data_IF_382376914955
#
_entry.id   IF_382376914955
#
_cell.length_a   1.000
_cell.length_b   1.000
_cell.length_c   1.000
_cell.angle_alpha   90.00
_cell.angle_beta   90.00
_cell.angle_gamma   90.00
#
_symmetry.space_group_name_H-M   'P 1'
#
loop_
_entity.id
_entity.type
_entity.pdbx_description
1 polymer ?
#
# COMPACT_ATOMS: atom_id res chain seq x y z
N UNK A 1 64.91 -40.13 4.28
CA UNK A 1 64.34 -39.46 5.85
C UNK A 1 63.17 -39.16 5.50
N UNK A 2 61.86 -39.66 4.91
CA UNK A 2 60.71 -39.85 5.38
C UNK A 2 59.75 -38.92 6.28
N UNK A 3 59.71 -37.25 6.06
CA UNK A 3 58.40 -36.46 6.85
C UNK A 3 57.44 -37.40 6.91
N UNK A 4 56.93 -37.85 8.14
CA UNK A 4 55.92 -38.32 8.41
C UNK A 4 54.96 -36.88 7.70
N UNK A 5 54.37 -36.99 7.04
CA UNK A 5 52.42 -35.35 7.28
C UNK A 5 51.37 -35.97 8.46
N UNK A 6 51.78 -35.40 9.81
CA UNK A 6 50.95 -35.30 11.02
C UNK A 6 49.55 -34.94 10.52
N UNK A 7 48.85 -35.94 9.68
CA UNK A 7 47.27 -34.99 9.80
C UNK A 7 46.86 -35.32 11.47
N UNK A 8 46.35 -33.83 11.58
CA UNK A 8 45.94 -33.20 12.71
C UNK A 8 44.41 -33.55 12.54
N UNK A 9 44.14 -34.61 13.07
CA UNK A 9 43.04 -34.52 13.21
C UNK A 9 42.29 -33.63 13.68
N UNK A 10 41.18 -32.59 13.21
CA UNK A 10 40.29 -31.78 13.94
C UNK A 10 39.67 -32.35 15.00
N UNK A 11 39.74 -31.49 16.05
CA UNK A 11 38.98 -32.70 17.24
C UNK A 11 37.11 -32.39 16.90
N UNK A 12 37.29 -33.86 17.78
CA UNK A 12 35.64 -34.46 16.91
C UNK A 12 34.72 -33.05 17.70
N UNK A 13 35.22 -32.40 18.60
CA UNK A 13 34.14 -30.82 18.95
C UNK A 13 34.11 -29.64 18.50
N UNK A 14 35.60 -29.47 17.29
CA UNK A 14 35.16 -28.90 16.65
C UNK A 14 34.58 -28.68 15.17
N UNK A 15 34.69 -30.39 14.56
CA UNK A 15 33.78 -30.98 13.47
C UNK A 15 32.14 -30.25 14.29
N UNK A 16 31.81 -30.95 15.40
CA UNK A 16 30.35 -31.23 15.30
C UNK A 16 30.03 -29.54 15.70
N UNK A 17 30.35 -28.35 16.02
CA UNK A 17 30.33 -27.13 16.42
C UNK A 17 30.44 -26.25 15.12
N UNK A 18 31.05 -26.73 13.61
CA UNK A 18 31.14 -26.17 12.70
C UNK A 18 29.73 -26.81 11.93
N UNK A 19 29.13 -28.02 12.51
CA UNK A 19 28.01 -28.34 11.95
C UNK A 19 26.99 -27.77 12.46
N UNK A 20 26.90 -27.06 13.88
CA UNK A 20 26.02 -26.81 14.53
C UNK A 20 25.36 -25.23 13.81
N UNK A 21 26.91 -24.91 14.06
CA UNK A 21 27.12 -23.33 13.24
C UNK A 21 26.68 -23.10 11.53
N UNK A 22 26.70 -24.35 10.89
CA UNK A 22 26.23 -24.39 9.59
C UNK A 22 24.95 -24.16 9.36
N UNK A 23 24.44 -24.99 10.49
CA UNK A 23 23.07 -25.54 10.40
C UNK A 23 22.13 -24.56 11.08
N UNK A 24 22.74 -23.48 12.18
CA UNK A 24 22.46 -22.20 12.42
C UNK A 24 21.73 -21.17 11.42
N UNK A 25 23.63 -20.99 10.46
CA UNK A 25 23.31 -20.23 9.26
C UNK A 25 21.93 -20.38 8.42
N UNK A 26 21.61 -21.76 8.17
CA UNK A 26 20.66 -21.84 6.89
C UNK A 26 19.17 -21.97 7.47
N UNK A 27 19.20 -21.95 8.93
CA UNK A 27 18.02 -21.78 9.35
C UNK A 27 17.87 -20.00 9.64
N UNK A 28 18.72 -19.25 9.92
CA UNK A 28 18.59 -17.64 9.93
C UNK A 28 18.33 -17.62 8.63
N UNK A 29 19.10 -17.96 7.25
CA UNK A 29 18.70 -17.50 5.91
C UNK A 29 17.47 -17.77 5.02
N UNK A 30 16.72 -19.27 6.15
CA UNK A 30 15.71 -19.36 6.09
C UNK A 30 14.32 -18.55 6.38
N UNK A 31 14.57 -18.51 7.64
CA UNK A 31 14.37 -17.12 8.54
C UNK A 31 13.74 -16.11 7.89
N UNK A 32 14.93 -15.09 7.59
CA UNK A 32 15.05 -14.15 6.72
C UNK A 32 14.36 -14.08 5.41
N UNK A 33 14.70 -15.20 4.84
CA UNK A 33 13.75 -15.29 3.55
C UNK A 33 12.40 -15.22 3.53
N UNK A 34 11.59 -16.05 4.58
CA UNK A 34 10.44 -15.69 4.64
C UNK A 34 10.06 -14.85 5.38
N UNK A 35 10.35 -13.76 6.19
CA UNK A 35 9.84 -12.63 6.66
C UNK A 35 10.26 -11.89 5.39
N UNK A 36 11.40 -11.86 4.60
CA UNK A 36 11.31 -10.94 3.25
C UNK A 36 9.57 -11.35 2.28
N UNK A 37 9.57 -12.37 1.99
CA UNK A 37 8.56 -12.69 1.43
C UNK A 37 7.33 -12.62 2.15
N UNK A 38 7.13 -12.54 3.39
CA UNK A 38 5.87 -12.06 3.94
C UNK A 38 5.62 -10.58 3.79
N UNK A 39 6.77 -9.60 4.22
CA UNK A 39 6.75 -8.42 3.59
C UNK A 39 6.37 -7.89 2.59
N UNK A 40 6.95 -8.94 1.47
CA UNK A 40 6.68 -8.47 -0.01
C UNK A 40 5.08 -8.72 -0.44
N UNK A 41 4.97 -9.85 0.12
CA UNK A 41 3.24 -10.24 -0.04
C UNK A 41 2.36 -9.20 0.84
N UNK A 42 2.61 -8.79 1.61
CA UNK A 42 1.42 -7.70 2.27
C UNK A 42 2.06 -6.64 1.66
N UNK A 43 2.93 -6.26 1.42
CA UNK A 43 2.87 -4.95 0.70
C UNK A 43 1.92 -5.25 -1.36
N UNK A 44 2.38 -6.07 -1.65
CA UNK A 44 1.60 -6.81 -2.74
C UNK A 44 0.15 -6.78 -2.62
N UNK A 45 0.13 -7.34 -0.93
CA UNK A 45 -1.95 -7.33 -0.90
C UNK A 45 -2.31 -5.95 -0.81
N UNK A 46 -1.46 -4.65 0.22
CA UNK A 46 -1.94 -3.35 0.37
C UNK A 46 -2.27 -2.95 -0.97
N UNK A 47 -1.22 -3.34 -1.99
CA UNK A 47 -1.11 -2.61 -3.23
C UNK A 47 -2.33 -2.89 -4.08
N UNK A 48 -2.97 -4.15 -4.19
CA UNK A 48 -3.83 -4.48 -4.82
C UNK A 48 -5.04 -4.44 -4.41
N UNK A 49 -5.74 -4.05 -2.78
CA UNK A 49 -6.64 -3.24 -2.22
C UNK A 49 -6.40 -2.12 -2.89
N UNK A 50 -4.81 -0.96 -2.62
CA UNK A 50 -5.10 0.59 -2.80
C UNK A 50 -5.49 0.37 -4.99
N UNK A 51 -5.09 -0.56 -5.65
CA UNK A 51 -5.67 -0.80 -7.20
C UNK A 51 -7.15 -0.72 -7.21
N UNK A 52 -7.73 -1.77 -6.06
CA UNK A 52 -9.59 -2.07 -6.39
C UNK A 52 -10.10 -0.58 -5.42
N UNK A 53 -9.81 0.02 -4.82
CA UNK A 53 -10.45 0.93 -4.23
C UNK A 53 -10.10 2.15 -5.09
N UNK A 54 -8.86 2.15 -6.02
CA UNK A 54 -9.14 3.59 -6.93
C UNK A 54 -10.05 3.76 -7.58
N UNK A 55 -10.16 2.01 -8.47
CA UNK A 55 -11.49 1.93 -9.64
C UNK A 55 -12.35 1.76 -9.01
N UNK A 56 -13.23 1.51 -7.41
CA UNK A 56 -14.06 1.77 -7.58
C UNK A 56 -14.55 3.35 -7.17
N UNK A 57 -13.82 3.92 -7.01
CA UNK A 57 -13.80 5.87 -6.71
C UNK A 57 -14.88 6.43 -7.87
N UNK A 58 -14.46 5.83 -8.94
CA UNK A 58 -15.32 6.04 -10.32
C UNK A 58 -16.96 5.63 -10.71
N UNK A 59 -17.34 4.96 -9.87
CA UNK A 59 -18.60 3.95 -9.99
C UNK A 59 -19.42 5.08 -9.43
N UNK A 60 -20.53 4.87 -9.65
CA UNK A 60 -21.79 5.58 -8.95
C UNK A 60 -22.49 5.70 -8.12
N UNK A 61 -22.12 5.06 -7.56
CA UNK A 61 -22.82 4.51 -5.93
C UNK A 61 -22.21 4.46 -4.80
N UNK A 62 -22.64 5.69 -4.45
CA UNK A 62 -22.10 6.63 -3.05
C UNK A 62 -22.19 5.47 -2.02
N UNK A 63 -23.63 4.57 -2.09
CA UNK A 63 -23.82 2.98 -0.97
C UNK A 63 -22.12 2.23 -0.91
N UNK A 64 -21.35 2.24 -2.08
CA UNK A 64 -20.37 1.46 -2.39
C UNK A 64 -19.23 1.95 -2.60
N UNK A 65 -19.19 3.42 -2.17
CA UNK A 65 -17.84 4.13 -1.83
C UNK A 65 -17.40 4.89 -3.52
N UNK A 66 -18.67 4.53 -4.45
CA UNK A 66 -18.44 5.29 -5.67
C UNK A 66 -18.72 6.60 -5.66
N UNK A 67 -17.77 7.85 -6.08
CA UNK A 67 -18.10 9.19 -5.71
C UNK A 67 -18.09 9.62 -7.66
N UNK A 68 -18.05 8.25 -8.29
CA UNK A 68 -18.35 8.54 -9.93
C UNK A 68 -19.92 9.24 -10.54
N UNK A 69 -20.23 10.13 -11.05
CA UNK A 69 -21.79 10.00 -11.81
C UNK A 69 -21.84 9.25 -12.31
N UNK A 70 -21.07 8.22 -13.25
CA UNK A 70 -21.57 6.82 -14.51
C UNK A 70 -20.70 5.90 -14.26
N UNK A 71 -21.20 4.98 -14.35
CA UNK A 71 -19.97 3.85 -14.79
C UNK A 71 -19.44 3.82 -15.84
N UNK A 72 -19.78 4.90 -16.80
CA UNK A 72 -19.23 5.39 -18.14
C UNK A 72 -18.27 6.56 -18.49
N UNK A 73 -18.28 7.50 -17.09
CA UNK A 73 -18.28 8.59 -16.80
C UNK A 73 -17.62 8.83 -16.06
N UNK A 74 -16.10 9.24 -16.20
CA UNK A 74 -15.06 9.77 -14.96
C UNK A 74 -14.87 11.08 -14.44
N UNK A 75 -16.35 11.51 -14.30
CA UNK A 75 -16.93 12.82 -13.64
C UNK A 75 -16.92 12.27 -12.24
N UNK A 76 -16.35 13.39 -11.08
CA UNK A 76 -16.57 13.09 -9.74
C UNK A 76 -17.30 14.86 -9.34
N UNK A 77 -18.08 14.62 -8.75
CA UNK A 77 -18.94 15.89 -7.71
C UNK A 77 -17.98 15.72 -6.03
N UNK A 78 -17.81 16.90 -5.95
CA UNK A 78 -17.04 17.63 -4.81
C UNK A 78 -18.14 16.98 -3.81
N UNK A 79 -19.35 17.44 -3.09
CA UNK A 79 -20.43 17.03 -2.64
C UNK A 79 -20.57 15.69 -1.76
N UNK A 80 -20.27 14.60 -2.90
CA UNK A 80 -19.76 13.09 -2.72
C UNK A 80 -18.90 12.77 -2.05
N UNK A 81 -17.82 13.07 -2.08
CA UNK A 81 -16.83 12.91 -1.48
C UNK A 81 -17.09 13.58 0.64
N UNK A 82 -17.97 14.43 0.60
CA UNK A 82 -17.35 15.09 2.12
C UNK A 82 -18.37 13.78 2.91
N UNK A 83 -19.66 13.53 2.30
CA UNK A 83 -20.33 12.54 3.00
C UNK A 83 -19.14 11.19 3.41
N UNK A 84 -18.86 10.64 2.39
CA UNK A 84 -17.33 9.54 2.53
C UNK A 84 -16.34 9.86 3.31
N UNK A 85 -15.76 10.54 3.86
CA UNK A 85 -14.96 11.14 4.51
C UNK A 85 -14.92 10.66 5.94
N UNK A 86 -15.90 10.10 6.76
CA UNK A 86 -15.74 9.67 8.31
C UNK A 86 -16.02 7.93 7.89
N UNK A 87 -16.40 7.27 6.65
CA UNK A 87 -16.48 5.84 6.30
C UNK A 87 -16.09 5.42 5.65
N UNK A 88 -14.67 5.84 4.95
CA UNK A 88 -14.26 5.13 3.84
C UNK A 88 -13.81 3.74 3.97
N UNK A 89 -13.14 3.62 5.24
CA UNK A 89 -12.71 2.19 5.53
C UNK A 89 -14.04 0.95 5.19
N UNK A 90 -15.26 0.87 6.10
CA UNK A 90 -16.11 1.01 6.21
C UNK A 90 -16.85 0.69 4.61
N UNK A 91 -16.97 1.68 3.76
CA UNK A 91 -17.69 1.20 2.64
C UNK A 91 -16.74 0.72 1.09
N UNK A 92 -16.01 0.68 1.64
CA UNK A 92 -14.56 -0.02 0.46
C UNK A 92 -14.41 -1.61 1.21
N UNK A 93 -14.82 -1.47 2.67
CA UNK A 93 -14.77 -2.96 2.97
C UNK A 93 -13.46 -2.84 3.06
N UNK A 94 -12.42 -2.22 3.76
CA UNK A 94 -11.20 -2.97 3.20
C UNK A 94 -10.33 -3.15 5.13
N UNK A 95 -9.72 -3.56 5.17
CA UNK A 95 -8.99 -4.01 6.51
C UNK A 95 -7.78 -2.57 6.76
N UNK A 96 -8.01 -1.39 5.71
CA UNK A 96 -6.68 -0.62 5.50
C UNK A 96 -7.30 0.79 6.16
N UNK A 97 -6.69 1.86 6.59
CA UNK A 97 -7.24 3.43 6.76
C UNK A 97 -7.07 4.10 5.20
N UNK A 98 -8.15 4.68 4.66
CA UNK A 98 -8.32 5.36 3.83
C UNK A 98 -8.00 6.63 3.32
N UNK A 99 -7.50 7.55 2.68
CA UNK A 99 -7.94 8.78 2.68
C UNK A 99 -7.20 9.43 1.11
N UNK A 100 -8.47 9.91 0.70
CA UNK A 100 -8.75 10.49 -1.06
C UNK A 100 -8.41 11.95 -0.69
N UNK A 101 -7.68 12.51 -1.63
CA UNK A 101 -7.45 13.60 -1.93
C UNK A 101 -7.48 14.05 -3.67
N UNK A 102 -8.32 14.80 -3.79
CA UNK A 102 -8.61 15.41 -5.07
C UNK A 102 -7.71 16.79 -5.53
N UNK A 103 -7.17 16.83 -6.23
CA UNK A 103 -6.59 18.24 -6.34
C UNK A 103 -6.98 19.03 -8.06
N UNK A 104 -7.90 19.86 -7.66
CA UNK A 104 -8.38 20.72 -8.77
C UNK A 104 -7.11 21.43 -9.70
N UNK A 105 -7.10 21.72 -10.90
CA UNK A 105 -6.65 22.70 -11.83
C UNK A 105 -4.63 22.75 -11.72
N UNK A 106 -4.03 23.42 -12.28
CA UNK A 106 -2.76 23.66 -12.60
C UNK A 106 -2.35 23.87 -10.91
N UNK A 107 -1.47 23.48 -10.07
CA UNK A 107 -0.72 23.40 -8.99
C UNK A 107 -1.90 23.37 -7.54
N UNK A 108 -3.02 22.93 -8.21
CA UNK A 108 -4.08 22.27 -7.16
C UNK A 108 -5.08 23.47 -5.99
N UNK A 109 -5.06 24.66 -6.78
CA UNK A 109 -5.73 25.43 -6.29
C UNK A 109 -6.93 26.11 -5.46
N UNK A 110 -7.57 24.22 -5.42
CA UNK A 110 -8.65 23.80 -4.48
C UNK A 110 -8.25 22.14 -4.20
N UNK A 111 -8.74 21.56 -3.37
CA UNK A 111 -8.12 20.58 -2.87
C UNK A 111 -9.76 20.15 -1.78
N UNK A 112 -10.01 19.00 -2.45
CA UNK A 112 -11.38 18.32 -1.69
C UNK A 112 -10.58 16.75 -1.29
N UNK A 113 -10.88 16.66 0.32
CA UNK A 113 -10.45 15.82 0.83
C UNK A 113 -11.61 14.71 1.33
N UNK A 114 -11.02 13.36 1.77
CA UNK A 114 -11.94 12.35 2.62
C UNK A 114 -11.29 11.59 3.07
N UNK A 115 -11.39 11.61 4.67
CA UNK A 115 -10.58 10.55 5.64
C UNK A 115 -9.38 11.23 6.13
N UNK A 116 -8.60 10.50 6.96
CA UNK A 116 -7.31 11.38 7.74
C UNK A 116 -6.39 11.42 7.05
N UNK A 117 -5.94 12.20 6.94
CA UNK A 117 -4.39 12.09 6.18
C UNK A 117 -3.49 11.49 6.44
N UNK A 118 -2.69 10.29 5.98
CA UNK A 118 -1.70 9.44 6.69
C UNK A 118 -0.36 10.42 6.97
N UNK A 119 0.18 11.62 6.26
CA UNK A 119 0.77 12.74 6.49
C UNK A 119 1.08 13.18 7.53
N UNK A 120 -0.17 13.47 8.77
CA UNK A 120 -0.52 13.95 9.80
C UNK A 120 -0.34 12.86 10.85
N UNK A 121 0.11 11.92 10.50
CA UNK A 121 -0.12 10.58 11.70
C UNK A 121 0.85 9.95 11.46
N UNK A 122 1.77 9.40 12.52
CA UNK A 122 3.09 8.11 12.74
C UNK A 122 2.48 6.96 11.60
N UNK A 123 2.44 6.82 10.46
CA UNK A 123 2.25 5.86 9.71
C UNK A 123 2.82 5.05 9.60
N UNK A 124 3.14 3.82 9.81
CA UNK A 124 4.11 2.65 9.28
C UNK A 124 4.46 2.23 7.69
N UNK A 125 3.12 2.14 6.94
CA UNK A 125 3.40 2.17 5.66
C UNK A 125 2.14 2.46 5.15
N UNK A 126 1.80 2.95 3.83
CA UNK A 126 1.84 4.31 2.98
C UNK A 126 1.58 3.47 1.59
N UNK A 127 0.55 3.10 0.72
CA UNK A 127 0.52 2.92 -0.80
C UNK A 127 -0.37 4.09 -1.47
N UNK A 128 0.23 5.02 -2.00
CA UNK A 128 -0.42 6.47 -2.97
C UNK A 128 -0.32 5.36 -4.44
N UNK A 129 -2.22 5.40 -4.55
CA UNK A 129 -2.73 5.27 -6.07
C UNK A 129 -2.86 6.89 -7.02
N UNK A 130 -2.27 7.11 -7.85
CA UNK A 130 -2.60 8.41 -8.36
C UNK A 130 -3.79 8.21 -9.65
N UNK A 131 -4.84 8.39 -9.89
CA UNK A 131 -5.65 8.94 -10.94
C UNK A 131 -5.91 9.82 -11.85
N UNK A 132 -6.55 10.20 -12.88
CA UNK A 132 -6.84 11.84 -13.48
C UNK A 132 -8.28 11.30 -14.34
N UNK A 133 -8.84 12.04 -13.71
CA UNK A 133 -10.42 12.42 -14.32
C UNK A 133 -10.59 13.47 -14.34
N UNK A 134 -12.15 13.77 -14.74
CA UNK A 134 -12.63 15.20 -14.45
C UNK A 134 -13.35 15.31 -13.44
N UNK A 135 -13.60 16.16 -12.74
CA UNK A 135 -14.56 17.12 -11.70
C UNK A 135 -15.33 18.22 -11.99
N UNK A 136 -16.26 18.12 -11.95
CA UNK A 136 -17.42 19.12 -11.60
C UNK A 136 -17.96 19.58 -10.45
N UNK A 137 -17.33 21.19 -10.81
CA UNK A 137 -17.32 22.13 -9.96
C UNK A 137 -18.96 22.75 -9.44
N UNK A 138 -18.75 23.24 -8.06
CA UNK A 138 -20.30 23.89 -8.21
C UNK A 138 -20.94 24.89 -9.29
N UNK A 139 -19.98 25.75 -10.11
CA UNK A 139 -20.51 26.46 -10.88
C UNK A 139 -21.01 25.66 -11.91
N UNK A 140 -20.51 23.97 -12.37
CA UNK A 140 -21.31 23.10 -13.64
C UNK A 140 -20.30 23.33 -14.59
N UNK A 141 -18.98 23.87 -13.80
CA UNK A 141 -17.98 23.45 -15.38
C UNK A 141 -16.88 22.62 -14.88
N UNK A 142 -16.87 21.39 -16.17
CA UNK A 142 -15.64 20.29 -16.19
C UNK A 142 -13.96 20.74 -16.17
N UNK A 143 -13.49 20.39 -14.72
CA UNK A 143 -12.46 20.89 -14.82
C UNK A 143 -11.51 19.43 -14.69
N UNK A 144 -10.08 19.76 -15.32
CA UNK A 144 -9.12 18.31 -14.83
C UNK A 144 -9.01 18.21 -13.21
N UNK A 145 -8.75 17.52 -13.09
CA UNK A 145 -8.41 16.39 -11.61
C UNK A 145 -7.54 15.64 -11.53
N UNK A 146 -6.90 15.61 -10.34
CA UNK A 146 -5.53 14.35 -9.69
C UNK A 146 -6.59 13.86 -8.65
N UNK A 147 -6.65 12.46 -8.42
CA UNK A 147 -7.17 11.67 -7.32
C UNK A 147 -5.89 10.78 -7.20
N UNK A 148 -5.98 11.60 -5.74
CA UNK A 148 -4.75 10.51 -5.22
C UNK A 148 -5.16 9.43 -3.77
N UNK A 149 -5.46 8.53 -3.65
CA UNK A 149 -5.73 7.35 -3.11
C UNK A 149 -5.16 7.04 -2.42
N UNK A 150 -4.89 7.28 -1.13
CA UNK A 150 -3.72 6.66 -0.05
C UNK A 150 -4.57 5.44 0.69
N UNK A 151 -3.54 4.29 1.07
CA UNK A 151 -4.02 2.89 1.61
C UNK A 151 -3.08 3.05 3.14
N UNK A 152 -2.79 2.82 4.00
CA UNK A 152 -2.11 3.35 5.06
C UNK A 152 -2.59 2.52 6.88
N UNK A 153 -1.76 1.64 7.39
CA UNK A 153 -2.15 1.48 8.98
C UNK A 153 -1.49 2.45 10.04
#
# INVERSE_FOLDING_TARGET
MARMLKAQYFSFDAMVATIIFLMTILAFFSYWNALKSSLAEEQGFMEKEAIRISNAIFTPDISRGGIGMSWSDKRIKPDKLVFAASKLREVYNTPYDVYIEIRVGYAGAQRWEAGINPLMKKTERIVKITRVGTGILRSGEEVPVIIDVYLYR
#
